data_IF_320118102299
#
_entry.id   IF_320118102299
#
_cell.length_a   1.000
_cell.length_b   1.000
_cell.length_c   1.000
_cell.angle_alpha   90.00
_cell.angle_beta   90.00
_cell.angle_gamma   90.00
#
_symmetry.space_group_name_H-M   'P 1'
#
loop_
_entity.id
_entity.type
_entity.pdbx_description
1 polymer ?
#
# COMPACT_ATOMS: atom_id res chain seq x y z
N UNK A 1 -21.88 19.32 18.55
CA UNK A 1 -21.31 18.25 17.30
C UNK A 1 -20.66 16.75 17.96
N UNK A 2 -21.14 15.80 18.00
CA UNK A 2 -20.20 14.39 18.23
C UNK A 2 -19.15 14.04 17.92
N UNK A 3 -18.22 13.88 19.01
CA UNK A 3 -16.62 13.56 18.56
C UNK A 3 -16.94 12.12 17.89
N UNK A 4 -16.20 12.34 16.68
CA UNK A 4 -15.47 10.92 16.36
C UNK A 4 -14.58 10.67 16.38
N UNK A 5 -14.48 9.12 16.37
CA UNK A 5 -13.11 8.50 16.31
C UNK A 5 -12.49 8.80 15.08
N UNK A 6 -11.06 8.78 14.73
CA UNK A 6 -10.17 9.18 13.56
C UNK A 6 -9.15 8.06 14.33
N UNK A 7 -9.04 7.21 12.83
CA UNK A 7 -8.09 6.19 12.71
C UNK A 7 -7.16 6.69 11.67
N UNK A 8 -5.30 7.42 11.98
CA UNK A 8 -4.77 7.35 10.88
C UNK A 8 -3.79 6.49 11.17
N UNK A 9 -4.03 5.59 9.70
CA UNK A 9 -2.79 4.59 9.58
C UNK A 9 -1.80 5.02 8.38
N UNK A 10 -0.48 4.53 8.57
CA UNK A 10 0.77 4.75 7.81
C UNK A 10 1.52 3.27 7.65
N UNK A 11 1.55 2.95 6.31
CA UNK A 11 2.83 2.10 5.80
C UNK A 11 3.89 2.54 5.80
N UNK A 12 4.96 3.16 6.75
CA UNK A 12 6.10 2.73 6.38
C UNK A 12 6.87 2.15 5.44
N UNK A 13 8.25 2.51 5.01
CA UNK A 13 8.98 1.48 4.17
C UNK A 13 8.51 1.18 3.33
N UNK A 14 7.38 0.86 3.05
CA UNK A 14 6.71 0.78 1.34
C UNK A 14 7.94 0.56 0.45
N UNK A 15 8.85 1.64 0.01
CA UNK A 15 9.67 1.43 -0.60
C UNK A 15 11.22 0.67 -0.59
N UNK A 16 11.37 0.08 0.65
CA UNK A 16 12.61 -0.55 1.32
C UNK A 16 11.68 -2.21 1.22
N UNK A 17 10.22 -1.99 1.32
CA UNK A 17 9.33 -3.81 1.16
C UNK A 17 9.38 -3.63 -0.05
N UNK A 18 8.99 -3.05 -1.54
CA UNK A 18 9.06 -3.32 -2.72
C UNK A 18 10.79 -3.54 -2.96
N UNK A 19 11.67 -2.85 -2.64
CA UNK A 19 13.21 -2.93 -3.33
C UNK A 19 13.77 -3.62 -2.36
N UNK A 20 13.64 -4.59 -1.49
CA UNK A 20 14.45 -5.12 -0.39
C UNK A 20 15.47 -6.26 -1.19
N UNK A 21 15.05 -6.13 -2.82
CA UNK A 21 15.85 -7.23 -3.39
C UNK A 21 15.98 -7.41 -4.92
N UNK A 22 16.51 -7.53 -5.57
CA UNK A 22 17.10 -7.56 -7.09
C UNK A 22 15.92 -8.53 -8.09
N UNK A 23 15.13 -9.32 -7.13
CA UNK A 23 14.00 -10.31 -8.02
C UNK A 23 13.04 -8.94 -8.28
N UNK A 24 12.78 -9.15 -9.80
CA UNK A 24 11.58 -8.37 -10.70
C UNK A 24 10.48 -8.86 -10.32
N UNK A 25 10.38 -10.39 -10.06
CA UNK A 25 8.48 -10.88 -9.72
C UNK A 25 8.09 -10.61 -8.60
N UNK A 26 9.34 -10.45 -7.42
CA UNK A 26 9.15 -10.00 -5.79
C UNK A 26 8.73 -8.37 -5.72
N UNK A 27 9.47 -7.89 -6.34
CA UNK A 27 9.06 -6.35 -6.44
C UNK A 27 7.91 -5.77 -7.09
N UNK A 28 7.54 -6.69 -8.25
CA UNK A 28 6.14 -6.35 -8.60
C UNK A 28 4.92 -7.06 -7.81
N UNK A 29 5.19 -8.25 -7.20
CA UNK A 29 3.97 -8.63 -6.31
C UNK A 29 4.49 -7.91 -5.30
N UNK A 30 5.42 -7.46 -4.80
CA UNK A 30 5.45 -6.68 -3.36
C UNK A 30 4.47 -4.93 -3.89
N UNK A 31 4.73 -4.55 -4.93
CA UNK A 31 3.99 -3.60 -5.42
C UNK A 31 2.06 -3.92 -5.10
N UNK A 32 2.04 -4.98 -5.94
CA UNK A 32 0.65 -5.41 -6.14
C UNK A 32 -0.01 -5.90 -4.42
N UNK A 33 0.51 -6.13 -3.44
CA UNK A 33 0.22 -6.58 -1.87
C UNK A 33 0.35 -4.77 -1.54
N UNK A 34 1.17 -4.27 -1.76
CA UNK A 34 0.82 -2.41 -0.85
C UNK A 34 -0.14 -2.21 -1.58
N UNK A 35 -0.99 -2.52 -3.04
CA UNK A 35 -2.50 -1.86 -3.45
C UNK A 35 -2.95 -2.22 -2.75
N UNK A 36 -3.43 -3.65 -2.96
CA UNK A 36 -4.03 -4.67 -2.14
C UNK A 36 -4.54 -4.37 -0.47
N UNK A 37 -3.78 -3.74 0.33
CA UNK A 37 -3.56 -3.63 1.77
C UNK A 37 -5.02 -2.90 1.78
N UNK A 38 -5.07 -1.99 1.26
CA UNK A 38 -6.35 -0.92 1.51
C UNK A 38 -7.41 -1.01 0.45
N UNK A 39 -7.17 -2.09 -0.56
CA UNK A 39 -8.31 -2.27 -1.23
C UNK A 39 -8.90 -3.39 -0.72
N UNK A 40 -8.83 -4.88 -1.05
CA UNK A 40 -9.35 -6.12 -0.37
C UNK A 40 -9.24 -6.88 0.73
N UNK A 41 -8.10 -6.59 1.23
CA UNK A 41 -7.51 -6.75 3.15
C UNK A 41 -8.38 -5.85 3.48
N UNK A 42 -8.43 -4.44 3.37
CA UNK A 42 -9.07 -3.21 4.65
C UNK A 42 -10.74 -3.44 4.24
N UNK A 43 -11.17 -3.84 3.22
CA UNK A 43 -12.60 -3.97 3.12
C UNK A 43 -13.30 -5.39 3.62
N UNK A 44 -12.66 -6.61 3.75
CA UNK A 44 -12.67 -8.02 4.51
C UNK A 44 -12.91 -7.46 5.75
N UNK A 45 -11.76 -6.76 6.20
CA UNK A 45 -11.40 -6.68 7.82
C UNK A 45 -12.82 -5.67 8.12
N UNK A 46 -13.20 -4.51 7.36
CA UNK A 46 -13.89 -3.41 7.71
C UNK A 46 -15.34 -4.03 7.34
N UNK A 47 -15.86 -5.64 6.42
CA UNK A 47 -16.94 -6.23 6.70
C UNK A 47 -17.08 -7.16 7.97
N UNK A 48 -16.15 -7.71 8.41
CA UNK A 48 -16.28 -8.36 9.88
C UNK A 48 -16.90 -7.38 10.85
N UNK A 49 -16.06 -6.58 11.14
CA UNK A 49 -16.14 -4.89 12.30
C UNK A 49 -17.32 -4.45 12.45
N UNK A 50 -17.68 -4.17 11.25
CA UNK A 50 -19.14 -3.12 10.60
C UNK A 50 -20.63 -4.13 10.77
N UNK A 51 -20.10 -5.16 10.71
CA UNK A 51 -21.07 -6.61 9.70
C UNK A 51 -22.02 -5.87 8.51
N UNK A 52 -21.75 -5.14 8.16
CA UNK A 52 -22.34 -5.04 6.90
C UNK A 52 -20.54 -4.14 5.75
N UNK A 53 -21.21 -4.14 4.50
CA UNK A 53 -20.23 -3.66 3.43
C UNK A 53 -19.87 -2.44 3.87
N UNK A 54 -18.40 -2.31 3.56
CA UNK A 54 -18.08 -0.51 3.75
C UNK A 54 -17.98 -0.10 2.27
N UNK A 55 -17.83 1.16 2.03
CA UNK A 55 -17.50 1.67 0.11
C UNK A 55 -16.50 2.50 1.05
N UNK A 56 -15.26 1.97 0.22
CA UNK A 56 -14.00 2.60 0.49
C UNK A 56 -13.66 3.76 -1.22
N UNK A 57 -14.36 3.66 -1.92
CA UNK A 57 -14.37 4.45 -3.05
C UNK A 57 -15.14 5.90 -3.03
N UNK A 58 -16.14 5.96 -1.83
CA UNK A 58 -17.37 6.91 -1.93
C UNK A 58 -16.40 8.34 -1.84
N UNK A 59 -15.61 8.49 -0.98
CA UNK A 59 -14.37 9.50 -0.69
C UNK A 59 -13.45 10.25 -1.85
N UNK A 60 -13.42 9.52 -3.00
CA UNK A 60 -13.03 9.42 -3.92
C UNK A 60 -14.11 10.01 -5.62
N UNK A 61 -15.05 9.57 -5.46
CA UNK A 61 -16.54 9.52 -6.30
C UNK A 61 -16.87 10.89 -5.89
N UNK A 62 -16.85 11.17 -4.73
CA UNK A 62 -17.98 12.60 -4.48
C UNK A 62 -17.64 13.15 -3.28
N UNK A 63 -15.89 14.03 -3.49
CA UNK A 63 -15.23 14.85 -2.57
C UNK A 63 -15.79 15.63 -1.49
N UNK A 64 -16.93 16.16 -1.38
CA UNK A 64 -17.82 17.03 -1.18
C UNK A 64 -18.44 16.23 -0.16
N UNK A 65 -18.88 15.58 -0.28
CA UNK A 65 -20.10 14.05 0.53
C UNK A 65 -19.05 14.20 1.97
N UNK A 66 -20.01 14.08 3.17
CA UNK A 66 -19.19 14.22 4.89
C UNK A 66 -20.03 13.30 5.20
N UNK A 67 -20.13 11.70 4.81
CA UNK A 67 -21.13 11.37 5.48
C UNK A 67 -21.32 10.74 6.32
N UNK A 68 -20.19 10.76 7.23
CA UNK A 68 -20.40 10.49 8.87
C UNK A 68 -20.54 11.83 9.58
N UNK A 69 -20.48 12.91 9.04
CA UNK A 69 -21.84 14.08 9.32
C UNK A 69 -23.06 13.71 10.07
N UNK A 70 -23.41 12.91 8.98
CA UNK A 70 -24.79 12.02 9.24
C UNK A 70 -24.94 11.07 10.55
N UNK A 71 -26.13 11.22 11.36
CA UNK A 71 -25.61 10.21 12.29
C UNK A 71 -26.40 8.83 12.29
N UNK A 72 -26.55 7.98 10.99
CA UNK A 72 -26.93 7.22 10.40
C UNK A 72 -25.95 6.15 9.84
N UNK A 73 -24.58 6.75 9.70
CA UNK A 73 -23.55 6.45 8.84
C UNK A 73 -22.44 6.41 10.39
N UNK A 74 -21.52 4.97 10.40
CA UNK A 74 -21.33 4.24 12.05
C UNK A 74 -19.45 4.50 11.23
N UNK A 75 -19.41 4.82 9.83
CA UNK A 75 -17.95 4.91 9.03
C UNK A 75 -17.99 5.27 8.20
N UNK A 76 -16.69 6.15 8.03
CA UNK A 76 -16.13 6.62 6.67
C UNK A 76 -15.00 6.60 6.13
N UNK A 77 -14.46 6.41 5.00
CA UNK A 77 -13.03 6.74 4.86
C UNK A 77 -12.96 8.63 4.32
N UNK A 78 -11.88 9.13 4.76
CA UNK A 78 -11.75 9.98 4.86
C UNK A 78 -10.80 10.71 3.68
N UNK A 79 -9.64 9.85 3.18
CA UNK A 79 -9.03 9.16 2.11
C UNK A 79 -7.98 7.83 2.36
N UNK A 80 -7.42 7.45 1.47
CA UNK A 80 -6.50 6.52 1.01
C UNK A 80 -5.64 7.36 -0.18
N UNK A 81 -4.44 6.73 0.19
CA UNK A 81 -3.20 7.55 -0.83
C UNK A 81 -2.19 7.82 -0.14
N UNK A 82 -0.90 7.20 -1.11
CA UNK A 82 0.89 7.15 -0.20
C UNK A 82 0.52 6.37 0.42
N UNK A 83 0.57 5.69 0.84
CA UNK A 83 0.59 4.10 1.98
C UNK A 83 -0.17 5.05 3.11
N UNK A 84 -0.99 6.12 3.00
CA UNK A 84 -1.68 6.78 4.25
C UNK A 84 -3.11 5.80 4.00
N UNK A 85 -3.90 6.14 5.30
CA UNK A 85 -5.30 5.62 5.33
C UNK A 85 -5.68 6.85 6.65
N UNK A 86 -6.89 7.78 6.05
CA UNK A 86 -7.34 7.95 6.98
C UNK A 86 -8.88 7.72 7.23
N UNK A 87 -9.54 7.19 8.41
CA UNK A 87 -10.88 6.41 8.60
C UNK A 87 -11.30 6.96 9.81
N UNK A 88 -12.47 7.16 9.86
CA UNK A 88 -13.17 8.10 10.67
C UNK A 88 -14.70 6.45 11.00
N UNK A 89 -14.62 6.75 12.40
CA UNK A 89 -15.80 5.63 13.33
C UNK A 89 -16.19 6.66 14.55
N UNK A 90 -17.87 6.29 14.08
CA UNK A 90 -18.78 6.73 15.22
C UNK A 90 -18.23 6.11 16.68
N UNK A 91 -17.69 4.75 17.20
CA UNK A 91 -17.18 4.38 18.43
C UNK A 91 -15.85 4.01 18.37
N UNK A 92 -15.14 4.35 18.99
CA UNK A 92 -13.66 3.75 19.76
C UNK A 92 -13.32 2.07 19.37
N UNK A 93 -14.27 1.58 19.90
CA UNK A 93 -14.79 0.34 19.96
C UNK A 93 -14.37 -0.35 18.84
N UNK A 94 -14.72 0.04 17.82
CA UNK A 94 -14.95 -0.05 16.19
C UNK A 94 -13.67 -0.07 15.53
N UNK A 95 -13.01 1.12 15.93
CA UNK A 95 -11.84 1.62 15.30
C UNK A 95 -10.91 0.38 15.89
N UNK A 96 -10.69 0.45 16.83
CA UNK A 96 -9.64 -0.93 18.03
C UNK A 96 -9.85 -2.12 17.07
N UNK A 97 -11.61 -2.53 17.44
CA UNK A 97 -11.63 -3.98 16.54
C UNK A 97 -11.04 -4.31 15.41
N UNK A 98 -10.93 -3.01 14.38
CA UNK A 98 -10.45 -2.60 12.91
C UNK A 98 -9.14 -3.22 12.98
N UNK A 99 -8.39 -2.11 13.68
CA UNK A 99 -6.47 -2.18 14.12
C UNK A 99 -6.29 -3.80 14.29
N UNK A 100 -6.91 -4.47 15.43
CA UNK A 100 -6.63 -5.80 15.33
C UNK A 100 -7.20 -6.74 14.29
N UNK A 101 -8.18 -6.55 13.39
CA UNK A 101 -8.59 -7.68 12.46
C UNK A 101 -7.47 -7.53 11.13
N UNK A 102 -7.78 -6.14 11.26
CA UNK A 102 -6.49 -5.90 9.81
C UNK A 102 -5.30 -6.17 9.66
N UNK A 103 -5.10 -5.73 10.86
CA UNK A 103 -3.15 -6.49 11.36
C UNK A 103 -3.02 -7.29 11.17
N UNK A 104 -3.88 -8.19 11.99
CA UNK A 104 -3.84 -10.03 11.62
C UNK A 104 -4.11 -10.67 10.29
N UNK A 105 -4.64 -10.15 9.73
CA UNK A 105 -4.88 -10.60 8.21
C UNK A 105 -3.47 -9.85 7.55
N UNK A 106 -2.65 -8.82 7.73
CA UNK A 106 -1.52 -8.07 7.19
C UNK A 106 -0.24 -9.40 7.40
N UNK A 107 -0.40 -9.68 8.66
CA UNK A 107 0.46 -10.74 8.44
C UNK A 107 0.55 -12.10 7.92
N UNK A 108 -0.54 -12.21 7.52
CA UNK A 108 -0.68 -13.84 6.23
C UNK A 108 -0.23 -13.25 4.98
N UNK A 109 -1.01 -11.66 4.40
CA UNK A 109 -1.39 -11.48 3.46
C UNK A 109 -0.49 -10.60 2.48
N UNK A 110 0.65 -10.22 3.44
CA UNK A 110 1.39 -8.72 3.72
C UNK A 110 2.70 -9.15 4.99
N UNK A 111 3.57 -10.27 5.20
CA UNK A 111 4.05 -10.72 5.89
C UNK A 111 5.30 -9.27 5.56
N UNK A 112 6.11 -9.34 6.41
CA UNK A 112 7.10 -8.59 6.39
C UNK A 112 6.83 -6.78 6.19
N UNK A 113 5.52 -6.61 5.85
CA UNK A 113 4.99 -5.08 6.11
C UNK A 113 4.76 -4.71 7.38
N UNK A 114 5.70 -3.05 7.39
CA UNK A 114 4.89 -2.12 8.79
C UNK A 114 3.69 -1.51 8.53
N UNK A 115 3.19 -1.47 9.45
CA UNK A 115 2.11 -0.52 9.59
C UNK A 115 2.36 0.14 10.87
N UNK A 116 1.58 1.51 10.89
CA UNK A 116 1.83 2.31 12.23
C UNK A 116 0.03 2.70 12.46
N UNK A 117 -0.16 3.20 13.53
CA UNK A 117 -1.47 3.91 13.71
C UNK A 117 -1.40 4.60 14.70
N UNK A 118 -2.67 5.30 14.85
CA UNK A 118 -3.23 6.63 15.57
C UNK A 118 -4.25 7.00 15.67
N UNK A 119 -4.67 6.68 16.97
CA UNK A 119 -6.25 6.87 17.43
C UNK A 119 -6.63 8.00 18.15
N UNK A 120 -7.29 9.02 17.82
CA UNK A 120 -7.83 9.81 18.50
C UNK A 120 -9.39 10.26 18.12
N UNK A 121 -9.63 10.74 19.17
CA UNK A 121 -10.83 11.41 19.29
C UNK A 121 -10.72 12.66 18.24
N UNK A 122 -11.88 13.01 16.99
CA UNK A 122 -11.82 13.77 16.45
C UNK A 122 -12.89 14.97 16.21
N UNK A 123 -12.84 16.17 15.79
CA UNK A 123 -13.50 17.51 15.56
C UNK A 123 -13.37 17.92 14.25
N UNK A 124 -14.55 17.80 13.39
CA UNK A 124 -14.44 17.90 11.87
C UNK A 124 -14.52 19.44 12.05
N UNK A 125 -14.87 20.39 12.55
CA UNK A 125 -14.59 22.32 12.54
C UNK A 125 -13.64 22.70 13.07
N UNK A 126 -12.36 21.61 14.14
CA UNK A 126 -11.10 22.18 14.08
C UNK A 126 -9.95 20.99 13.57
N UNK A 127 -10.30 20.92 12.09
CA UNK A 127 -9.45 19.58 11.36
C UNK A 127 -8.27 19.69 11.27
N UNK A 128 -7.51 20.89 11.31
CA UNK A 128 -5.92 21.15 10.84
C UNK A 128 -5.25 20.90 12.46
N UNK A 129 -6.08 21.36 13.57
CA UNK A 129 -5.49 21.32 14.81
C UNK A 129 -5.94 19.96 14.99
N UNK A 130 -6.85 19.20 15.08
CA UNK A 130 -7.14 17.77 15.13
C UNK A 130 -6.13 17.02 13.73
N UNK A 131 -5.82 17.09 12.99
CA UNK A 131 -5.02 16.54 11.79
C UNK A 131 -3.90 16.55 12.66
N UNK A 132 -3.01 17.95 12.92
CA UNK A 132 -1.79 17.69 13.99
C UNK A 132 -1.81 16.96 15.02
N UNK A 133 -2.24 16.95 15.63
CA UNK A 133 -2.75 16.05 16.77
C UNK A 133 -2.23 14.43 16.84
N UNK A 134 -3.19 14.31 15.45
CA UNK A 134 -3.39 12.52 15.13
C UNK A 134 -1.79 12.56 14.63
N UNK A 135 -1.16 12.90 13.54
CA UNK A 135 0.06 12.82 13.27
C UNK A 135 1.12 13.24 14.16
N UNK A 136 0.78 14.00 14.93
CA UNK A 136 2.25 13.70 16.32
C UNK A 136 2.28 12.24 17.35
N UNK A 137 0.69 12.28 17.46
CA UNK A 137 0.79 11.02 17.52
C UNK A 137 0.88 9.40 16.98
N UNK A 138 0.85 9.72 15.72
CA UNK A 138 0.98 8.59 14.44
C UNK A 138 2.92 8.34 14.77
N UNK A 139 3.12 9.62 14.96
CA UNK A 139 4.93 9.86 14.97
C UNK A 139 5.41 9.28 16.17
N UNK A 140 5.03 9.60 16.91
CA UNK A 140 5.54 9.13 18.64
C UNK A 140 4.74 7.13 18.38
N UNK A 141 4.12 6.88 17.89
CA UNK A 141 3.78 5.49 18.19
C UNK A 141 4.63 4.50 16.65
N UNK A 142 5.22 5.31 15.93
CA UNK A 142 5.76 4.85 15.25
C UNK A 142 7.18 4.81 15.56
N UNK A 143 8.01 5.51 16.53
CA UNK A 143 9.42 5.72 17.46
C UNK A 143 9.15 4.26 18.49
N UNK A 144 7.49 3.76 19.14
CA UNK A 144 7.31 3.56 20.48
C UNK A 144 7.09 1.78 20.11
N UNK A 145 6.54 1.55 18.83
CA UNK A 145 6.04 0.31 18.54
C UNK A 145 6.59 -0.37 17.49
N UNK A 146 7.31 -1.29 17.51
CA UNK A 146 8.10 -1.77 15.78
C UNK A 146 7.11 -3.50 16.10
N UNK A 147 6.34 -3.09 15.48
CA UNK A 147 5.34 -4.52 14.87
C UNK A 147 6.37 -5.67 14.27
N UNK A 148 5.85 -6.87 14.95
CA UNK A 148 7.26 -8.39 14.38
C UNK A 148 6.31 -8.70 13.09
N UNK A 149 6.28 -8.35 12.23
CA UNK A 149 5.84 -8.52 11.07
C UNK A 149 6.15 -9.68 9.99
N UNK A 150 7.06 -10.55 10.72
CA UNK A 150 7.61 -11.90 10.53
C UNK A 150 8.40 -12.95 10.71
N UNK A 151 8.10 -14.17 11.13
CA UNK A 151 8.88 -15.12 11.79
C UNK A 151 10.13 -14.60 12.26
N UNK A 152 10.59 -14.73 13.49
CA UNK A 152 11.98 -14.71 13.93
C UNK A 152 12.53 -15.72 13.49
N UNK A 153 14.03 -15.81 13.44
CA UNK A 153 14.81 -16.81 13.09
C UNK A 153 15.62 -17.52 14.50
N UNK A 154 15.37 -18.29 14.81
CA UNK A 154 16.86 -18.74 15.69
C UNK A 154 18.22 -19.22 15.44
N UNK A 155 19.30 -19.47 15.66
CA UNK A 155 20.54 -19.95 15.47
C UNK A 155 20.82 -21.53 14.70
N UNK A 156 19.46 -21.85 14.81
CA UNK A 156 18.96 -23.35 14.47
C UNK A 156 18.64 -23.86 12.80
N UNK A 157 17.37 -21.90 12.63
CA UNK A 157 16.29 -21.80 11.70
C UNK A 157 17.52 -21.52 10.05
N UNK A 158 17.30 -22.21 8.91
CA UNK A 158 18.31 -21.82 7.78
C UNK A 158 17.16 -20.59 7.01
N UNK A 159 18.32 -20.10 6.88
CA UNK A 159 18.24 -18.74 5.99
C UNK A 159 17.73 -18.51 4.50
N UNK A 160 16.64 -17.82 4.33
CA UNK A 160 16.39 -17.85 3.01
C UNK A 160 16.95 -17.13 2.22
N UNK A 161 17.53 -18.16 1.34
CA UNK A 161 18.26 -17.23 0.09
C UNK A 161 17.91 -16.40 -0.49
N UNK A 162 16.69 -15.87 -0.18
CA UNK A 162 15.86 -15.02 -1.32
C UNK A 162 16.06 -13.64 -0.05
N UNK A 163 15.36 -13.71 0.74
CA UNK A 163 15.13 -12.52 1.75
C UNK A 163 16.13 -12.40 3.05
N UNK A 164 16.94 -13.39 3.33
CA UNK A 164 17.81 -13.53 4.55
C UNK A 164 17.17 -13.75 5.52
N UNK A 165 15.75 -13.90 5.99
CA UNK A 165 14.67 -14.01 6.53
C UNK A 165 14.43 -15.63 7.01
N UNK A 166 13.95 -16.11 8.26
CA UNK A 166 13.44 -17.62 8.48
C UNK A 166 13.16 -18.01 6.71
N UNK A 167 13.34 -19.68 6.77
CA UNK A 167 13.22 -20.47 5.88
C UNK A 167 11.50 -21.85 5.45
N UNK A 168 10.49 -20.86 6.33
CA UNK A 168 9.11 -21.68 6.56
C UNK A 168 7.97 -21.50 5.58
N UNK A 169 8.27 -21.27 4.49
CA UNK A 169 7.69 -22.07 3.54
C UNK A 169 8.12 -22.45 2.09
N UNK A 170 7.01 -23.60 1.85
CA UNK A 170 7.69 -24.83 0.72
C UNK A 170 7.33 -23.84 -0.31
N UNK A 171 8.13 -23.82 -1.34
CA UNK A 171 7.78 -23.09 -2.81
C UNK A 171 8.80 -23.97 -3.66
N UNK A 172 7.94 -24.04 -4.48
CA UNK A 172 8.22 -24.70 -5.49
C UNK A 172 8.46 -23.95 -6.95
N UNK A 173 9.56 -23.43 -7.94
CA UNK A 173 9.07 -23.05 -8.92
C UNK A 173 8.10 -22.94 -10.26
N UNK A 174 8.28 -24.31 -10.46
CA UNK A 174 7.46 -25.01 -11.42
C UNK A 174 7.51 -26.58 -10.98
N UNK A 175 6.84 -27.62 -11.66
CA UNK A 175 6.40 -28.49 -11.37
C UNK A 175 7.32 -29.90 -11.59
N UNK A 176 8.61 -29.06 -12.36
CA UNK A 176 9.27 -30.01 -12.96
C UNK A 176 10.86 -29.66 -11.82
N UNK A 177 11.07 -28.70 -11.63
CA UNK A 177 12.03 -28.40 -10.17
C UNK A 177 11.93 -28.78 -8.79
N UNK A 178 12.73 -29.56 -8.21
CA UNK A 178 12.69 -29.41 -6.76
C UNK A 178 12.19 -28.47 -5.98
N UNK A 179 11.19 -28.35 -5.23
CA UNK A 179 11.22 -27.20 -4.50
C UNK A 179 12.27 -27.42 -3.31
N UNK A 180 11.88 -26.02 -2.44
CA UNK A 180 12.58 -25.53 -1.77
C UNK A 180 11.83 -24.55 -0.45
N UNK A 181 12.33 -24.58 0.48
CA UNK A 181 12.02 -23.64 1.43
C UNK A 181 12.32 -22.17 1.46
N UNK A 182 11.37 -21.20 1.35
CA UNK A 182 11.57 -19.68 1.67
C UNK A 182 11.18 -18.98 2.72
N UNK A 183 10.93 -18.04 2.84
CA UNK A 183 10.17 -16.76 3.78
C UNK A 183 8.95 -16.98 3.12
N UNK A 184 8.62 -16.72 4.02
CA UNK A 184 6.42 -16.20 4.04
C UNK A 184 6.87 -14.53 3.22
N UNK A 185 7.37 -13.91 3.29
CA UNK A 185 7.69 -12.38 2.82
C UNK A 185 8.12 -12.85 1.26
N UNK A 186 9.28 -13.76 1.01
CA UNK A 186 9.15 -13.87 -0.55
C UNK A 186 8.35 -14.80 -0.83
N UNK A 187 7.64 -15.67 0.07
CA UNK A 187 6.39 -16.52 -0.42
C UNK A 187 5.53 -15.51 -0.90
N UNK A 188 4.88 -14.34 -0.52
CA UNK A 188 3.58 -14.21 -0.33
C UNK A 188 4.22 -13.68 -1.70
N UNK A 189 4.95 -12.76 -1.85
CA UNK A 189 5.35 -11.51 -2.99
C UNK A 189 5.46 -12.63 -4.14
N UNK A 190 6.31 -13.45 -3.81
CA UNK A 190 6.23 -14.39 -5.55
C UNK A 190 4.60 -14.76 -5.69
N UNK A 191 3.81 -15.05 -4.93
CA UNK A 191 2.57 -15.33 -4.99
C UNK A 191 1.70 -14.51 -5.66
N UNK A 192 1.53 -13.46 -5.26
CA UNK A 192 1.24 -11.91 -5.65
C UNK A 192 1.66 -11.59 -6.80
N UNK A 193 2.82 -12.10 -7.74
CA UNK A 193 3.56 -12.00 -8.91
C UNK A 193 2.45 -11.61 -10.60
N UNK A 194 1.54 -10.53 -10.43
CA UNK A 194 0.50 -10.48 -11.48
C UNK A 194 1.12 -9.43 -12.72
N UNK A 195 1.95 -10.26 -13.96
CA UNK A 195 2.57 -8.66 -14.81
C UNK A 195 1.32 -8.25 -15.51
N UNK A 196 0.12 -9.07 -15.26
CA UNK A 196 -1.22 -8.82 -16.94
C UNK A 196 -1.67 -7.85 -16.93
N UNK A 197 -2.04 -6.81 -15.96
CA UNK A 197 -2.90 -5.37 -15.38
C UNK A 197 -1.86 -4.55 -17.01
N UNK A 198 -0.18 -4.20 -15.91
CA UNK A 198 0.44 -3.08 -16.63
C UNK A 198 1.23 -3.84 -17.86
N UNK A 199 1.47 -5.01 -18.14
CA UNK A 199 1.95 -5.89 -19.68
C UNK A 199 0.72 -5.65 -20.70
N UNK A 200 -0.37 -6.17 -19.94
CA UNK A 200 -1.71 -5.85 -21.36
C UNK A 200 -1.74 -4.07 -21.73
N UNK A 201 -1.47 -3.22 -20.76
CA UNK A 201 -1.68 -2.28 -20.98
C UNK A 201 -0.37 -1.37 -22.01
N UNK A 202 0.71 -2.04 -21.66
CA UNK A 202 1.75 -1.70 -22.68
C UNK A 202 1.93 -2.58 -23.80
N UNK A 203 1.48 -3.70 -24.14
CA UNK A 203 1.28 -4.07 -25.46
C UNK A 203 0.20 -3.80 -26.17
N UNK A 204 -1.04 -3.49 -25.20
CA UNK A 204 -1.96 -2.62 -26.03
C UNK A 204 -1.67 -1.55 -26.66
N UNK A 205 -1.20 -0.68 -26.07
CA UNK A 205 -0.63 0.48 -26.59
C UNK A 205 0.36 0.45 -27.23
N UNK A 206 1.28 -0.12 -27.44
CA UNK A 206 2.48 -0.40 -27.83
C UNK A 206 2.01 -1.12 -29.39
N UNK A 207 0.54 -1.76 -29.91
CA UNK A 207 0.65 -2.88 -30.24
C UNK A 207 1.32 -4.17 -30.47
N UNK A 208 1.93 -4.67 -29.47
CA UNK A 208 2.46 -5.57 -29.19
C UNK A 208 4.18 -5.42 -29.77
N UNK A 209 4.69 -4.50 -29.83
CA UNK A 209 6.11 -3.95 -30.38
C UNK A 209 6.54 -3.35 -28.93
N UNK A 210 6.20 -3.69 -27.54
CA UNK A 210 7.15 -3.63 -26.60
C UNK A 210 6.02 -4.90 -24.93
N UNK A 211 6.98 -5.16 -24.35
CA UNK A 211 6.11 -5.90 -23.25
C UNK A 211 7.09 -5.41 -21.57
N UNK A 212 6.58 -5.86 -20.70
CA UNK A 212 7.06 -6.22 -19.63
C UNK A 212 7.88 -7.27 -19.36
N UNK A 213 9.06 -7.38 -18.85
CA UNK A 213 10.00 -8.53 -18.25
C UNK A 213 9.86 -8.91 -17.09
N UNK A 214 9.72 -10.02 -16.52
CA UNK A 214 9.38 -10.26 -15.23
C UNK A 214 10.79 -11.22 -14.42
N UNK A 215 12.10 -10.76 -15.57
CA UNK A 215 13.35 -11.10 -15.13
C UNK A 215 14.06 -10.00 -15.41
N UNK A 216 15.23 -9.00 -14.77
CA UNK A 216 15.71 -8.10 -14.87
C UNK A 216 17.12 -8.64 -16.27
N UNK A 217 16.99 -9.96 -16.62
CA UNK A 217 17.95 -10.76 -17.40
C UNK A 217 17.31 -10.43 -18.72
N UNK A 218 15.93 -10.34 -18.62
CA UNK A 218 15.35 -10.16 -20.23
C UNK A 218 14.80 -9.21 -20.38
N UNK A 219 15.54 -8.02 -20.09
CA UNK A 219 15.34 -6.77 -20.08
C UNK A 219 16.43 -6.79 -21.71
N UNK A 220 16.11 -5.57 -22.54
CA UNK A 220 16.75 -6.25 -23.78
C UNK A 220 17.98 -5.84 -23.39
N UNK A 221 19.22 -6.79 -24.46
CA UNK A 221 20.10 -6.66 -24.34
C UNK A 221 20.91 -6.20 -25.46
N UNK A 222 22.50 -6.15 -25.45
CA UNK A 222 22.78 -5.45 -26.94
C UNK A 222 24.28 -6.45 -26.77
N UNK A 223 25.25 -6.59 -27.41
CA UNK A 223 26.59 -7.30 -27.74
C UNK A 223 27.32 -5.99 -26.56
N UNK A 224 27.60 -6.62 -25.50
CA UNK A 224 28.70 -5.85 -24.94
C UNK A 224 28.25 -5.53 -24.02
N UNK A 225 28.90 -4.49 -23.34
CA UNK A 225 28.37 -4.08 -21.66
C UNK A 225 26.84 -3.90 -21.92
N UNK A 226 26.18 -4.02 -20.92
CA UNK A 226 24.71 -4.07 -21.02
C UNK A 226 24.44 -3.19 -19.21
N UNK A 227 23.99 -2.20 -19.47
CA UNK A 227 23.62 -0.86 -18.34
C UNK A 227 22.71 -1.13 -17.92
N UNK A 228 22.16 -1.28 -17.01
CA UNK A 228 20.72 -1.20 -16.15
C UNK A 228 20.10 0.24 -15.93
N UNK A 229 19.06 1.34 -16.30
CA UNK A 229 18.70 2.59 -15.78
C UNK A 229 17.54 2.24 -14.64
N UNK A 230 17.79 2.35 -13.49
CA UNK A 230 16.86 2.35 -12.72
C UNK A 230 16.45 4.05 -12.61
N UNK A 231 14.89 4.15 -12.68
CA UNK A 231 14.47 6.07 -12.57
C UNK A 231 13.35 6.08 -11.18
N UNK A 232 13.59 6.84 -10.28
CA UNK A 232 12.87 6.92 -9.20
C UNK A 232 12.44 8.62 -9.52
N UNK A 233 11.48 8.65 -9.45
CA UNK A 233 10.04 9.85 -9.79
C UNK A 233 9.40 10.25 -8.55
N UNK A 234 9.89 10.79 -7.63
CA UNK A 234 8.83 11.98 -6.77
C UNK A 234 8.44 13.62 -6.56
N UNK A 235 7.54 13.00 -5.90
CA UNK A 235 6.71 14.37 -6.00
C UNK A 235 7.62 15.39 -5.01
N UNK A 236 7.31 16.80 -5.26
CA UNK A 236 8.55 18.13 -4.68
C UNK A 236 7.01 18.48 -3.32
N UNK A 237 7.98 18.43 -1.98
CA UNK A 237 6.86 18.88 -0.74
C UNK A 237 5.48 18.72 -0.94
N UNK A 238 5.21 16.90 -1.48
CA UNK A 238 3.66 16.17 -0.79
C UNK A 238 3.19 16.83 0.57
N UNK A 239 4.14 16.64 1.55
CA UNK A 239 3.98 16.29 2.45
C UNK A 239 3.70 17.79 3.35
N UNK A 240 4.13 18.85 2.70
CA UNK A 240 3.54 20.07 3.04
C UNK A 240 2.25 20.36 2.56
N UNK A 241 1.98 20.58 1.05
CA UNK A 241 0.78 20.59 0.28
C UNK A 241 -0.59 20.19 0.83
N UNK A 242 -0.17 18.27 1.84
CA UNK A 242 -1.26 17.53 1.96
C UNK A 242 -1.31 18.43 3.66
N UNK A 243 -0.02 19.14 4.34
CA UNK A 243 -0.66 19.46 5.59
C UNK A 243 -0.81 20.90 5.45
N UNK A 244 -1.05 22.01 4.36
CA UNK A 244 -1.19 23.15 3.96
C UNK A 244 -3.01 22.93 4.22
N UNK A 245 -4.02 21.87 3.27
CA UNK A 245 -4.84 21.62 3.50
C UNK A 245 -5.64 22.07 5.04
N UNK A 246 -6.67 22.78 4.72
CA UNK A 246 -7.37 23.27 5.44
C UNK A 246 -8.54 22.57 5.95
N UNK A 247 -9.38 21.68 5.64
CA UNK A 247 -10.38 20.55 5.97
C UNK A 247 -10.45 19.29 4.94
N UNK A 248 -10.84 18.71 5.12
CA UNK A 248 -11.48 17.24 4.60
C UNK A 248 -11.61 17.46 3.19
N UNK A 249 -12.53 18.18 2.36
CA UNK A 249 -12.92 18.01 0.98
C UNK A 249 -11.37 18.48 0.73
N UNK A 250 -10.64 19.57 0.99
CA UNK A 250 -8.94 20.26 -0.12
C UNK A 250 -8.43 18.73 0.05
N UNK A 251 -8.38 17.94 1.15
CA UNK A 251 -7.43 16.64 1.12
C UNK A 251 -7.98 15.77 0.07
N UNK A 252 -9.11 15.73 0.06
CA UNK A 252 -9.95 14.96 -1.03
C UNK A 252 -9.45 15.11 -1.96
N UNK A 253 -9.70 15.96 -2.58
CA UNK A 253 -9.50 16.71 -3.81
C UNK A 253 -7.78 16.22 -4.26
N UNK A 254 -7.02 17.23 -3.38
CA UNK A 254 -5.53 16.96 -3.39
C UNK A 254 -5.03 15.40 -3.63
N UNK A 255 -5.86 14.33 -3.16
CA UNK A 255 -5.15 13.11 -3.12
C UNK A 255 -5.71 12.57 -4.58
N UNK A 256 -7.12 12.48 -4.66
CA UNK A 256 -7.40 12.70 -6.16
C UNK A 256 -6.83 13.02 -7.35
N UNK A 257 -6.52 14.04 -7.21
CA UNK A 257 -5.73 15.14 -8.04
C UNK A 257 -4.42 14.70 -8.81
N UNK A 258 -3.80 13.95 -7.39
CA UNK A 258 -2.38 13.72 -7.18
C UNK A 258 -2.84 12.34 -8.12
N UNK A 259 -2.98 11.56 -7.85
CA UNK A 259 -3.57 10.45 -8.34
C UNK A 259 -3.69 10.23 -10.47
N UNK A 260 -4.76 11.19 -10.62
CA UNK A 260 -4.98 11.68 -12.29
C UNK A 260 -3.63 12.13 -12.80
N UNK A 261 -2.86 12.89 -11.90
CA UNK A 261 -1.88 13.19 -12.32
C UNK A 261 -0.55 12.31 -12.57
N UNK A 262 -0.37 11.79 -11.78
CA UNK A 262 0.66 10.33 -11.73
C UNK A 262 0.24 9.15 -13.01
N UNK A 263 -1.19 9.06 -13.16
CA UNK A 263 -1.72 8.29 -14.12
C UNK A 263 -1.22 8.98 -15.57
N UNK A 264 -1.73 10.01 -15.58
CA UNK A 264 -1.38 10.94 -16.97
C UNK A 264 -0.05 11.50 -16.82
N UNK A 265 0.60 11.30 -16.36
CA UNK A 265 2.74 11.55 -16.52
C UNK A 265 2.46 10.01 -16.96
N UNK A 266 2.36 9.00 -16.54
CA UNK A 266 2.78 7.69 -16.77
C UNK A 266 2.61 7.50 -18.27
N UNK A 267 1.11 7.41 -18.63
CA UNK A 267 0.60 7.58 -19.92
C UNK A 267 1.57 8.74 -21.12
N UNK A 268 1.56 9.92 -20.54
CA UNK A 268 2.82 10.67 -21.71
C UNK A 268 4.22 9.73 -21.72
N UNK A 269 4.35 9.26 -20.58
CA UNK A 269 5.91 8.42 -20.48
C UNK A 269 5.55 7.22 -21.67
N UNK A 270 4.84 6.41 -21.38
CA UNK A 270 4.73 5.43 -22.40
C UNK A 270 4.39 5.99 -23.84
N UNK A 271 3.51 6.94 -23.88
CA UNK A 271 3.21 7.71 -25.56
C UNK A 271 4.93 7.91 -26.23
N UNK A 272 5.85 8.49 -24.99
CA UNK A 272 7.17 9.10 -25.60
C UNK A 272 8.02 7.86 -25.95
N UNK A 273 7.94 6.67 -25.00
CA UNK A 273 8.96 5.27 -25.53
C UNK A 273 8.52 5.08 -26.56
N UNK A 274 6.88 4.69 -26.81
CA UNK A 274 6.39 4.06 -27.77
C UNK A 274 6.50 4.62 -29.34
N UNK A 275 6.78 6.20 -29.32
CA UNK A 275 6.85 6.43 -30.56
C UNK A 275 8.32 6.92 -30.75
N UNK A 276 9.27 6.48 -30.24
CA UNK A 276 10.42 6.33 -30.45
C UNK A 276 10.78 5.13 -31.67
#
# INVERSE_FOLDING_TARGET
MSSITAVLIDTPSIQQYVFSGNRLKENIGASNIVTGIYEDSLKASLKTVLNHEAHLNKWEENPEDILIKNSDNDFEVGYIGGGKALLFFREQGKAQELIREWTKDLLLKAPGLNTAFAVSDFHLDHFQEEMEKLHKELEMNKNRYFPQTFLPKHGITADCRFSGLSSEAYFQPSKEEKGFYISSVSYTKYQNFELDKEKRRVEKKSKGRFTCAANINMLGQTRGQNHIAIVHIDGNFMGEQFKACQDLIAIRKLSKSLKDIMDRVYEKFLDYVINQ
#
